data_IF_486214609640
#
_entry.id   IF_486214609640
#
_cell.length_a   1.000
_cell.length_b   1.000
_cell.length_c   1.000
_cell.angle_alpha   90.00
_cell.angle_beta   90.00
_cell.angle_gamma   90.00
#
_symmetry.space_group_name_H-M   'P 1'
#
loop_
_entity.id
_entity.type
_entity.pdbx_description
1 polymer ?
#
# COMPACT_ATOMS: atom_id res chain seq x y z
N UNK A 1 -15.55 -1.75 -58.63
CA UNK A 1 -16.03 -2.04 -56.87
C UNK A 1 -15.22 -3.55 -56.48
N UNK A 2 -14.70 -3.43 -54.87
CA UNK A 2 -13.59 -4.40 -54.70
C UNK A 2 -14.60 -4.98 -53.47
N UNK A 3 -14.82 -6.29 -53.73
CA UNK A 3 -15.80 -6.88 -52.26
C UNK A 3 -14.46 -7.12 -51.11
N UNK A 4 -15.07 -6.90 -50.37
CA UNK A 4 -14.22 -7.17 -48.57
C UNK A 4 -14.97 -8.17 -48.55
N UNK A 5 -13.62 -9.36 -48.26
CA UNK A 5 -13.58 -10.81 -47.79
C UNK A 5 -14.52 -10.77 -46.42
N UNK A 6 -14.52 -11.65 -45.86
CA UNK A 6 -15.25 -12.35 -44.47
C UNK A 6 -14.62 -11.86 -43.31
N UNK A 7 -15.10 -11.20 -42.14
CA UNK A 7 -14.18 -11.10 -40.79
C UNK A 7 -13.78 -12.59 -40.43
N UNK A 8 -12.27 -12.56 -39.29
CA UNK A 8 -12.77 -13.71 -38.50
C UNK A 8 -13.35 -13.75 -38.05
N UNK A 9 -13.77 -15.18 -37.34
CA UNK A 9 -14.54 -15.34 -36.26
C UNK A 9 -13.87 -15.82 -34.72
N UNK A 10 -15.07 -15.36 -33.78
CA UNK A 10 -14.24 -15.17 -32.14
C UNK A 10 -13.88 -16.39 -32.29
N UNK A 11 -12.34 -16.17 -31.67
CA UNK A 11 -12.21 -17.26 -31.14
C UNK A 11 -12.02 -17.51 -29.28
N UNK A 12 -12.80 -18.78 -28.79
CA UNK A 12 -13.15 -18.92 -27.45
C UNK A 12 -11.47 -19.10 -27.60
N UNK A 13 -11.08 -18.37 -26.31
CA UNK A 13 -9.55 -18.54 -25.59
C UNK A 13 -9.88 -19.42 -24.96
N UNK A 14 -9.19 -20.87 -25.36
CA UNK A 14 -9.10 -21.63 -24.63
C UNK A 14 -8.11 -21.81 -23.65
N UNK A 15 -8.57 -21.72 -22.21
CA UNK A 15 -8.06 -21.18 -21.58
C UNK A 15 -6.60 -22.23 -20.43
N UNK A 16 -6.70 -23.64 -21.30
CA UNK A 16 -5.77 -24.26 -21.13
C UNK A 16 -5.03 -23.73 -22.13
N UNK A 17 -4.71 -23.27 -23.29
CA UNK A 17 -3.54 -23.09 -24.15
C UNK A 17 -3.05 -21.82 -23.52
N UNK A 18 -3.54 -20.97 -23.12
CA UNK A 18 -2.96 -19.88 -22.27
C UNK A 18 -2.02 -20.07 -21.40
N UNK A 19 -2.59 -21.18 -20.13
CA UNK A 19 -1.79 -21.72 -19.82
C UNK A 19 -0.57 -22.35 -19.90
N UNK A 20 -0.65 -23.12 -21.30
CA UNK A 20 0.62 -23.94 -21.57
C UNK A 20 1.85 -22.96 -22.59
N UNK A 21 1.25 -21.86 -22.94
CA UNK A 21 2.14 -20.51 -22.83
C UNK A 21 2.70 -19.74 -21.54
N UNK A 22 2.17 -20.36 -20.68
CA UNK A 22 2.66 -19.64 -19.56
C UNK A 22 3.14 -20.49 -18.21
N UNK A 23 3.85 -21.44 -19.07
CA UNK A 23 5.30 -22.19 -18.20
C UNK A 23 6.26 -21.31 -17.72
N UNK A 24 6.36 -20.39 -16.97
CA UNK A 24 7.91 -20.37 -16.17
C UNK A 24 7.69 -21.49 -15.70
N UNK A 25 9.30 -21.82 -15.63
CA UNK A 25 9.59 -22.79 -15.33
C UNK A 25 9.19 -23.45 -13.81
N UNK A 26 9.70 -24.28 -13.00
CA UNK A 26 9.81 -24.59 -12.09
C UNK A 26 9.54 -23.42 -10.76
N UNK A 27 8.59 -23.33 -10.03
CA UNK A 27 8.59 -22.14 -9.21
C UNK A 27 9.68 -22.41 -7.85
N UNK A 28 10.29 -21.48 -7.75
CA UNK A 28 11.11 -21.77 -6.56
C UNK A 28 10.36 -21.85 -5.17
N UNK A 29 11.40 -22.81 -4.55
CA UNK A 29 10.40 -23.26 -3.16
C UNK A 29 10.67 -22.26 -2.17
N UNK A 30 10.87 -21.29 -1.95
CA UNK A 30 11.00 -20.29 -1.38
C UNK A 30 9.83 -18.97 -1.74
N UNK A 31 9.12 -19.41 -3.06
CA UNK A 31 7.98 -18.32 -3.80
C UNK A 31 6.95 -17.83 -2.50
N UNK A 32 6.59 -16.97 -2.18
CA UNK A 32 6.12 -16.33 -1.02
C UNK A 32 6.41 -16.50 0.41
N UNK A 33 7.72 -17.05 0.51
CA UNK A 33 7.80 -17.61 2.00
C UNK A 33 8.37 -15.78 3.00
N UNK A 34 7.98 -15.46 3.69
CA UNK A 34 8.54 -14.53 4.68
C UNK A 34 9.35 -15.13 5.52
N UNK A 35 10.30 -14.83 5.43
CA UNK A 35 11.56 -15.50 6.23
C UNK A 35 11.40 -15.24 7.68
N UNK A 36 10.64 -15.73 8.65
CA UNK A 36 10.84 -16.03 10.06
C UNK A 36 12.29 -16.41 10.33
N UNK A 37 12.23 -15.52 11.45
CA UNK A 37 14.01 -15.89 11.95
C UNK A 37 13.40 -16.75 13.14
N UNK A 38 14.33 -18.02 13.10
CA UNK A 38 13.64 -19.29 13.46
C UNK A 38 14.92 -19.62 14.99
N UNK A 39 13.84 -19.43 15.90
CA UNK A 39 14.14 -19.83 17.41
C UNK A 39 14.58 -21.19 17.49
N UNK A 40 16.11 -21.41 17.44
CA UNK A 40 16.43 -22.42 17.59
C UNK A 40 15.31 -23.70 18.89
N UNK A 41 14.73 -24.80 18.79
CA UNK A 41 14.30 -25.43 20.06
C UNK A 41 14.67 -26.34 20.75
N UNK A 42 16.54 -26.40 20.73
CA UNK A 42 17.35 -26.94 22.01
C UNK A 42 17.73 -26.65 23.37
N UNK A 43 16.52 -26.35 23.99
CA UNK A 43 16.82 -26.15 25.34
C UNK A 43 15.21 -26.40 26.34
N UNK A 44 15.71 -27.39 27.21
CA UNK A 44 14.10 -27.70 27.83
C UNK A 44 13.94 -26.98 28.77
N UNK A 45 12.61 -26.72 29.21
CA UNK A 45 11.95 -25.70 30.07
C UNK A 45 12.17 -27.03 31.46
N UNK A 46 12.78 -26.59 32.61
CA UNK A 46 12.57 -26.83 34.14
C UNK A 46 12.84 -26.13 34.94
N UNK A 47 12.13 -25.71 36.49
CA UNK A 47 11.38 -24.45 37.18
C UNK A 47 12.99 -24.28 38.24
N UNK A 48 12.34 -23.25 38.90
CA UNK A 48 12.93 -22.53 40.64
C UNK A 48 14.65 -22.01 40.72
N UNK A 49 14.03 -20.74 40.93
CA UNK A 49 14.09 -19.67 42.37
C UNK A 49 15.85 -19.74 42.77
N UNK A 50 17.01 -19.05 42.21
CA UNK A 50 17.43 -17.89 43.13
C UNK A 50 17.90 -17.19 42.45
N UNK A 51 17.56 -16.22 43.69
CA UNK A 51 17.88 -14.56 43.97
C UNK A 51 18.75 -14.49 44.67
N UNK A 52 19.78 -13.96 43.66
CA UNK A 52 21.12 -12.88 43.91
C UNK A 52 21.57 -12.25 43.32
N UNK A 53 22.03 -11.00 43.58
CA UNK A 53 22.45 -10.09 43.42
C UNK A 53 23.74 -9.63 41.96
N UNK A 54 23.61 -8.61 41.32
CA UNK A 54 24.67 -8.04 40.85
C UNK A 54 24.31 -6.79 39.84
N UNK A 55 24.81 -5.42 39.71
CA UNK A 55 24.23 -4.00 39.47
C UNK A 55 23.84 -3.64 38.05
N UNK A 56 22.81 -2.84 37.84
CA UNK A 56 22.33 -2.13 36.75
C UNK A 56 23.26 -1.42 35.85
N UNK A 57 23.19 -1.72 34.72
CA UNK A 57 23.48 -0.64 33.65
C UNK A 57 22.13 -0.25 32.86
N UNK A 58 22.15 1.50 33.26
CA UNK A 58 20.93 1.60 32.83
C UNK A 58 20.93 1.84 31.00
N UNK A 59 20.93 1.22 30.78
CA UNK A 59 20.69 1.03 28.78
C UNK A 59 18.97 1.45 28.90
N UNK A 60 18.44 2.91 28.91
CA UNK A 60 17.47 3.22 27.70
C UNK A 60 17.55 3.29 26.88
N UNK A 61 17.39 2.34 26.05
CA UNK A 61 16.86 1.67 24.75
C UNK A 61 15.10 1.97 24.97
N UNK A 62 14.25 3.07 24.33
CA UNK A 62 13.19 2.79 24.58
C UNK A 62 12.66 1.93 23.65
N UNK A 63 11.93 1.09 24.52
CA UNK A 63 11.18 -0.13 22.99
C UNK A 63 10.08 0.74 22.99
N UNK A 64 9.74 1.09 21.92
CA UNK A 64 8.39 1.63 21.16
C UNK A 64 7.92 0.15 21.30
N UNK A 65 6.71 -0.35 21.74
CA UNK A 65 6.03 -1.81 21.36
C UNK A 65 4.95 -0.95 20.39
N UNK A 66 5.46 -1.81 19.58
CA UNK A 66 5.00 -1.23 18.40
C UNK A 66 3.85 -2.88 18.42
N UNK A 67 2.45 -2.17 18.24
CA UNK A 67 0.99 -3.92 18.43
C UNK A 67 1.69 -4.57 17.52
N UNK A 68 1.06 -5.95 17.42
CA UNK A 68 1.17 -7.22 16.22
C UNK A 68 0.28 -6.38 15.55
N UNK A 69 -0.35 -5.17 14.75
CA UNK A 69 -1.01 -5.03 13.34
C UNK A 69 -0.19 -3.36 12.68
N UNK A 70 0.90 -3.59 12.74
CA UNK A 70 1.55 -2.38 12.01
C UNK A 70 2.60 -2.63 11.33
N UNK A 71 3.36 -4.01 11.30
CA UNK A 71 3.72 -4.64 10.26
C UNK A 71 3.30 -5.53 9.27
N UNK A 72 2.23 -5.28 8.98
CA UNK A 72 1.38 -5.77 7.74
C UNK A 72 1.17 -4.77 6.43
N UNK A 73 2.06 -3.44 6.59
CA UNK A 73 1.55 -2.78 5.18
C UNK A 73 3.15 -2.08 5.60
N UNK A 74 4.51 -2.49 5.33
CA UNK A 74 5.41 -1.84 4.80
C UNK A 74 5.45 -1.33 3.09
N UNK A 75 4.83 -1.86 2.65
CA UNK A 75 4.32 -1.94 1.05
C UNK A 75 3.18 -0.82 0.81
N UNK A 76 3.26 0.50 0.53
CA UNK A 76 2.67 1.44 0.15
C UNK A 76 2.94 1.74 -1.52
N UNK A 77 1.77 1.14 -2.55
CA UNK A 77 2.13 1.25 -4.11
C UNK A 77 2.65 2.99 -4.25
N UNK A 78 3.83 2.84 -5.43
CA UNK A 78 4.21 4.19 -5.79
C UNK A 78 2.94 5.39 -5.94
N UNK A 79 3.35 6.53 -6.27
CA UNK A 79 2.48 7.44 -6.30
C UNK A 79 0.67 7.20 -5.87
N UNK A 80 1.18 7.14 -4.28
CA UNK A 80 -0.18 6.95 -3.49
C UNK A 80 -0.53 7.98 -3.13
N UNK A 81 -1.61 8.37 -3.65
CA UNK A 81 -1.91 10.07 -2.39
C UNK A 81 -2.35 9.77 -0.98
N UNK A 82 -2.78 8.91 -0.56
CA UNK A 82 -3.20 8.58 0.71
C UNK A 82 -3.94 7.13 1.20
N UNK A 83 -4.81 6.50 1.58
CA UNK A 83 -5.77 5.62 2.10
C UNK A 83 -7.25 5.97 2.08
N UNK A 84 -7.72 5.58 1.37
CA UNK A 84 -9.67 6.37 0.70
C UNK A 84 -10.29 5.26 1.63
N UNK A 85 -11.17 5.60 2.30
CA UNK A 85 -12.75 4.39 3.20
C UNK A 85 -13.68 4.81 2.78
N UNK A 86 -14.05 3.98 2.26
CA UNK A 86 -15.81 4.32 1.36
C UNK A 86 -16.55 3.03 1.62
N UNK A 87 -17.43 3.59 2.88
CA UNK A 87 -18.57 3.03 3.47
C UNK A 87 -19.55 2.91 2.33
N UNK A 88 -19.90 1.88 1.26
CA UNK A 88 -21.61 1.68 0.71
C UNK A 88 -22.48 1.15 2.28
N UNK A 89 -23.33 2.18 2.25
CA UNK A 89 -24.45 2.02 3.23
C UNK A 89 -25.61 1.07 2.15
N UNK A 90 -26.21 1.95 1.51
CA UNK A 90 -27.45 1.69 1.24
C UNK A 90 -27.46 2.37 -0.28
N UNK A 91 -28.78 1.73 -1.35
CA UNK A 91 -29.62 2.60 -2.42
C UNK A 91 -30.54 2.70 -2.08
N UNK A 92 -31.27 3.66 -3.01
CA UNK A 92 -32.88 3.46 -2.93
C UNK A 92 -33.02 3.35 -4.79
N UNK A 93 -33.78 2.24 -5.09
CA UNK A 93 -33.81 2.31 -6.46
C UNK A 93 -35.05 2.45 -6.78
N UNK A 94 -34.99 3.28 -8.77
CA UNK A 94 -36.21 3.62 -8.81
C UNK A 94 -37.84 2.24 -9.41
N UNK A 95 -36.25 1.48 -9.87
CA UNK A 95 -37.06 -0.02 -10.66
C UNK A 95 -36.31 -0.75 -10.07
N UNK A 96 -37.52 -2.15 -10.35
CA UNK A 96 -37.05 -3.62 -10.05
C UNK A 96 -36.52 -4.10 -11.69
N UNK A 97 -35.42 -4.51 -11.25
CA UNK A 97 -34.68 -5.13 -12.98
C UNK A 97 -35.11 -7.09 -12.70
N UNK A 98 -35.53 -7.58 -11.35
CA UNK A 98 -35.54 -8.80 -11.31
C UNK A 98 -36.55 -9.56 -11.93
N UNK A 99 -36.49 -10.85 -12.04
CA UNK A 99 -37.11 -11.34 -13.02
C UNK A 99 -39.13 -11.16 -12.25
N UNK A 100 -40.39 -11.38 -13.10
CA UNK A 100 -41.63 -10.88 -12.32
C UNK A 100 -41.86 -11.93 -11.50
N UNK A 101 -41.94 -11.28 -10.47
CA UNK A 101 -42.72 -11.62 -8.66
C UNK A 101 -41.04 -11.96 -8.21
N UNK A 102 -40.25 -11.54 -8.31
CA UNK A 102 -38.81 -11.77 -7.73
C UNK A 102 -37.62 -10.68 -7.78
N UNK A 103 -37.53 -10.16 -6.48
CA UNK A 103 -36.45 -9.52 -5.77
C UNK A 103 -35.19 -9.24 -6.10
N UNK A 104 -34.76 -8.29 -6.88
CA UNK A 104 -33.42 -8.23 -7.27
C UNK A 104 -32.30 -8.68 -6.55
N UNK A 105 -31.37 -9.02 -6.59
CA UNK A 105 -29.93 -10.02 -5.87
C UNK A 105 -28.73 -8.60 -6.02
N UNK A 106 -28.52 -7.60 -5.32
CA UNK A 106 -27.79 -6.54 -5.81
C UNK A 106 -26.44 -6.35 -5.00
N UNK A 107 -25.36 -6.32 -5.99
CA UNK A 107 -24.21 -6.29 -5.37
C UNK A 107 -23.08 -5.23 -5.83
N UNK A 108 -22.93 -4.40 -5.44
CA UNK A 108 -21.92 -3.11 -6.30
C UNK A 108 -20.39 -3.53 -6.99
N UNK A 109 -20.09 -3.21 -7.76
CA UNK A 109 -18.42 -3.08 -8.27
C UNK A 109 -18.09 -1.76 -8.45
N UNK A 110 -16.99 -1.44 -7.65
CA UNK A 110 -16.71 -0.42 -7.49
C UNK A 110 -15.09 0.23 -7.77
N UNK A 111 -14.88 0.59 -8.87
CA UNK A 111 -13.71 0.79 -9.49
C UNK A 111 -12.54 2.40 -8.63
N UNK A 112 -11.43 2.35 -8.01
CA UNK A 112 -11.00 3.43 -8.04
C UNK A 112 -9.69 3.19 -8.37
N UNK A 113 -9.36 3.77 -9.53
CA UNK A 113 -8.01 4.12 -10.30
C UNK A 113 -8.48 2.89 -11.53
N UNK A 114 -7.21 2.08 -11.36
CA UNK A 114 -7.43 0.26 -11.55
C UNK A 114 -7.81 -0.65 -10.82
N UNK A 115 -8.08 -0.58 -9.19
CA UNK A 115 -7.92 -1.49 -8.66
C UNK A 115 -9.70 -1.54 -8.13
N UNK A 116 -10.23 -2.85 -8.89
CA UNK A 116 -11.64 -3.20 -8.83
C UNK A 116 -12.13 -3.59 -7.29
N UNK A 117 -13.09 -3.23 -7.04
CA UNK A 117 -13.65 -3.56 -5.03
C UNK A 117 -15.30 -4.81 -5.52
N UNK A 118 -15.68 -4.99 -5.09
CA UNK A 118 -16.68 -5.95 -5.40
C UNK A 118 -17.54 -6.20 -3.71
N UNK A 119 -19.02 -5.79 -3.35
CA UNK A 119 -19.36 -5.87 -2.04
C UNK A 119 -19.87 -7.48 -2.20
N UNK A 120 -20.40 -8.02 -1.41
CA UNK A 120 -21.29 -9.10 -1.12
C UNK A 120 -22.28 -9.06 -1.64
N UNK A 121 -23.44 -9.74 -2.43
CA UNK A 121 -24.71 -9.50 -2.63
C UNK A 121 -25.41 -9.43 -1.20
N UNK A 122 -26.65 -8.63 -1.25
CA UNK A 122 -27.87 -8.25 -0.78
C UNK A 122 -29.04 -9.50 -1.24
N UNK A 123 -28.74 -10.48 -0.97
CA UNK A 123 -29.89 -11.42 -1.32
C UNK A 123 -31.05 -10.71 -0.73
N UNK A 124 -31.94 -10.57 -1.80
CA UNK A 124 -33.48 -10.18 -1.92
C UNK A 124 -33.47 -9.17 -1.51
N UNK A 125 -32.54 -7.96 -1.54
CA UNK A 125 -32.58 -6.43 -1.61
C UNK A 125 -33.53 -5.93 -2.34
N UNK A 126 -34.00 -6.30 -3.31
CA UNK A 126 -34.97 -5.66 -4.25
C UNK A 126 -34.48 -4.01 -4.59
N UNK A 127 -35.37 -2.80 -4.59
CA UNK A 127 -35.06 -1.63 -4.75
C UNK A 127 -34.39 -0.78 -3.23
N UNK A 128 -34.19 -1.19 -2.39
CA UNK A 128 -33.99 -0.48 -1.48
C UNK A 128 -32.60 -1.91 -0.76
N UNK A 129 -31.55 -2.43 -1.43
CA UNK A 129 -30.58 -3.04 -0.96
C UNK A 129 -29.73 -2.20 0.35
N UNK A 130 -29.17 -2.92 1.25
CA UNK A 130 -28.30 -2.41 2.01
C UNK A 130 -27.44 -3.20 2.15
N UNK A 131 -26.00 -3.05 2.24
CA UNK A 131 -24.32 -3.49 2.34
C UNK A 131 -23.89 -3.49 3.61
N UNK A 132 -24.08 -1.73 4.09
CA UNK A 132 -22.80 -1.52 4.76
C UNK A 132 -21.48 -2.19 4.77
N UNK A 133 -20.76 -1.95 3.84
CA UNK A 133 -19.33 -2.65 3.63
C UNK A 133 -19.09 -1.78 3.07
N UNK A 134 -17.44 -1.48 3.80
CA UNK A 134 -16.23 -0.77 3.98
C UNK A 134 -15.68 -1.30 3.04
N UNK A 135 -15.07 -0.08 1.94
CA UNK A 135 -13.91 -0.48 0.90
C UNK A 135 -12.39 0.45 1.45
N UNK A 136 -11.49 -0.11 1.47
CA UNK A 136 -10.45 0.42 1.83
C UNK A 136 -9.41 0.21 0.61
N UNK A 137 -8.99 1.64 0.21
CA UNK A 137 -8.08 1.52 -1.27
C UNK A 137 -6.95 2.43 -0.83
N UNK A 138 -5.78 2.56 -1.35
CA UNK A 138 -5.03 2.98 -1.73
C UNK A 138 -5.46 4.36 -2.84
N UNK A 139 -5.53 5.40 -2.81
CA UNK A 139 -6.06 6.51 -3.72
C UNK A 139 -4.27 7.03 -4.69
N UNK A 140 -4.86 6.51 -5.66
CA UNK A 140 -3.20 6.59 -6.36
C UNK A 140 -3.56 8.47 -6.76
N UNK A 141 -2.49 9.27 -7.30
CA UNK A 141 -2.22 10.79 -7.42
C UNK A 141 -2.99 10.59 -8.65
N UNK A 142 -3.92 12.06 -9.20
CA UNK A 142 -4.34 12.42 -9.91
C UNK A 142 -5.43 11.87 -10.39
N UNK A 143 -5.71 10.43 -9.18
CA UNK A 143 -7.51 9.82 -9.15
C UNK A 143 -8.45 10.85 -8.42
N UNK A 144 -9.64 11.31 -8.95
CA UNK A 144 -10.37 12.27 -8.62
C UNK A 144 -11.49 11.70 -8.45
N UNK A 145 -11.50 10.89 -8.89
CA UNK A 145 -13.26 10.23 -9.26
C UNK A 145 -12.92 8.72 -8.81
N UNK A 146 -14.57 7.96 -8.85
CA UNK A 146 -14.05 6.59 -8.09
C UNK A 146 -15.41 6.03 -8.74
N UNK A 147 -15.54 5.14 -10.16
CA UNK A 147 -16.89 4.66 -10.59
C UNK A 147 -17.33 3.60 -10.00
N UNK A 148 -18.57 3.64 -9.83
CA UNK A 148 -19.48 2.55 -8.95
C UNK A 148 -21.07 1.82 -10.08
N UNK A 149 -20.64 1.02 -9.82
CA UNK A 149 -21.70 -0.17 -10.21
C UNK A 149 -22.44 -0.91 -9.65
N UNK A 150 -24.21 -0.94 -10.04
CA UNK A 150 -24.71 -1.73 -9.42
C UNK A 150 -25.27 -2.96 -10.13
N UNK A 151 -24.95 -3.96 -9.89
CA UNK A 151 -25.55 -5.28 -10.51
C UNK A 151 -26.47 -6.05 -9.94
N UNK A 152 -27.59 -6.66 -10.72
CA UNK A 152 -27.97 -7.86 -9.96
C UNK A 152 -27.74 -9.58 -10.53
N UNK A 153 -27.48 -10.01 -9.05
CA UNK A 153 -26.63 -11.62 -9.56
C UNK A 153 -27.74 -12.47 -9.70
N UNK A 154 -27.69 -13.06 -11.22
CA UNK A 154 -27.95 -14.23 -11.46
C UNK A 154 -27.92 -15.25 -11.49
N UNK A 155 -28.77 -16.69 -10.82
CA UNK A 155 -28.19 -17.85 -10.62
C UNK A 155 -28.04 -18.86 -11.93
N UNK A 156 -28.78 -18.33 -13.13
CA UNK A 156 -28.68 -18.92 -14.22
C UNK A 156 -28.51 -18.36 -15.52
N UNK A 157 -28.28 -16.89 -15.26
CA UNK A 157 -27.77 -15.82 -16.28
C UNK A 157 -26.60 -15.05 -15.66
N UNK A 158 -25.87 -13.92 -17.17
CA UNK A 158 -25.27 -13.36 -17.03
C UNK A 158 -25.77 -12.07 -15.84
N UNK A 159 -25.02 -11.59 -14.99
CA UNK A 159 -25.13 -10.72 -13.88
C UNK A 159 -25.89 -9.20 -14.91
N UNK A 160 -26.89 -8.58 -14.25
CA UNK A 160 -27.47 -7.09 -15.12
C UNK A 160 -26.67 -6.39 -14.72
N UNK A 161 -26.82 -5.57 -15.35
CA UNK A 161 -26.27 -3.71 -14.56
C UNK A 161 -27.42 -3.37 -14.71
N UNK A 162 -27.83 -2.70 -13.05
CA UNK A 162 -29.10 -2.04 -12.57
C UNK A 162 -28.79 -1.07 -12.97
N UNK A 163 -27.56 -0.19 -12.46
CA UNK A 163 -27.34 1.68 -12.05
C UNK A 163 -25.86 1.72 -12.21
N UNK A 164 -25.50 2.80 -12.17
CA UNK A 164 -24.31 3.34 -12.31
C UNK A 164 -23.75 4.66 -11.85
N UNK A 165 -22.83 5.21 -11.03
CA UNK A 165 -22.55 6.31 -10.79
C UNK A 165 -20.97 6.78 -10.87
N UNK A 166 -20.88 8.03 -11.77
CA UNK A 166 -19.51 8.57 -11.85
C UNK A 166 -19.19 10.05 -10.61
N UNK A 167 -18.51 9.47 -9.47
CA UNK A 167 -18.43 9.91 -8.39
C UNK A 167 -17.43 11.03 -8.09
N UNK A 168 -17.20 11.91 -8.45
CA UNK A 168 -16.11 13.11 -7.81
C UNK A 168 -16.10 13.07 -6.36
N UNK A 169 -14.58 12.41 -6.07
CA UNK A 169 -14.17 12.76 -4.87
C UNK A 169 -14.63 14.14 -4.24
N UNK A 170 -15.54 14.50 -3.09
CA UNK A 170 -15.49 15.35 -2.61
C UNK A 170 -13.82 16.25 -1.60
N UNK A 171 -13.38 17.39 -2.02
CA UNK A 171 -12.17 18.07 -1.50
C UNK A 171 -12.20 17.87 0.02
N UNK A 172 -13.24 18.12 0.80
CA UNK A 172 -13.50 18.15 2.26
C UNK A 172 -12.57 16.95 2.86
N UNK A 173 -13.03 15.37 1.96
CA UNK A 173 -12.33 14.38 2.57
C UNK A 173 -10.82 14.79 2.25
N UNK A 174 -9.88 15.45 1.87
CA UNK A 174 -8.73 15.90 2.24
C UNK A 174 -8.17 16.58 3.34
N UNK A 175 -9.47 17.27 3.65
CA UNK A 175 -8.81 18.18 5.02
C UNK A 175 -9.27 16.96 6.29
N UNK A 176 -9.63 15.36 6.14
CA UNK A 176 -9.58 14.61 7.12
C UNK A 176 -10.83 15.37 7.58
N UNK A 177 -11.80 15.11 6.73
CA UNK A 177 -13.32 15.37 7.13
C UNK A 177 -14.27 13.77 6.72
N UNK A 178 -15.15 13.79 7.01
CA UNK A 178 -15.88 12.52 7.03
C UNK A 178 -17.23 13.03 5.95
N UNK A 179 -17.58 12.53 4.66
CA UNK A 179 -18.51 13.28 4.07
C UNK A 179 -19.60 12.00 4.08
N UNK A 180 -20.83 12.07 4.28
CA UNK A 180 -21.99 11.06 4.38
C UNK A 180 -23.51 12.15 3.68
N UNK A 181 -23.13 11.54 2.17
CA UNK A 181 -23.96 12.07 1.02
C UNK A 181 -24.36 10.68 0.39
N UNK A 182 -25.80 11.21 -0.32
CA UNK A 182 -26.59 10.90 -1.28
C UNK A 182 -26.01 11.05 -2.41
N UNK A 183 -25.55 10.17 -3.59
CA UNK A 183 -25.27 10.43 -4.60
C UNK A 183 -26.42 9.76 -5.78
N UNK A 184 -26.50 10.38 -7.11
CA UNK A 184 -27.27 10.16 -7.69
C UNK A 184 -27.24 9.05 -8.58
N UNK A 185 -28.01 8.44 -9.45
CA UNK A 185 -27.55 7.04 -9.70
C UNK A 185 -27.87 7.27 -11.02
N UNK A 186 -27.24 6.76 -12.22
CA UNK A 186 -28.50 6.90 -13.52
C UNK A 186 -28.10 5.49 -14.09
N UNK A 187 -29.22 5.09 -15.21
CA UNK A 187 -29.34 3.52 -15.40
C UNK A 187 -29.96 3.37 -16.82
N UNK A 188 -30.76 2.34 -17.03
CA UNK A 188 -31.54 1.97 -17.73
C UNK A 188 -32.91 3.23 -18.16
N UNK A 189 -33.06 3.78 -17.28
CA UNK A 189 -34.19 4.83 -16.72
C UNK A 189 -33.68 6.38 -17.82
N UNK A 190 -31.94 6.41 -17.93
CA UNK A 190 -31.82 7.87 -18.06
C UNK A 190 -30.65 8.17 -16.98
N UNK A 191 -30.52 9.67 -17.27
CA UNK A 191 -29.22 10.00 -16.48
C UNK A 191 -29.76 10.07 -15.16
N UNK A 192 -29.42 10.06 -14.25
CA UNK A 192 -29.66 10.57 -12.46
C UNK A 192 -31.22 9.74 -12.02
N UNK A 193 -31.58 8.76 -12.96
CA UNK A 193 -33.20 8.41 -12.65
C UNK A 193 -33.31 7.08 -12.06
N UNK A 194 -32.21 6.35 -12.18
CA UNK A 194 -32.23 4.86 -11.33
C UNK A 194 -32.21 4.85 -10.05
N UNK A 195 -32.21 6.40 -9.49
CA UNK A 195 -32.06 6.31 -7.95
C UNK A 195 -31.33 6.97 -7.07
N UNK A 196 -31.48 6.80 -5.83
CA UNK A 196 -29.87 7.52 -5.43
C UNK A 196 -28.98 6.29 -4.25
N UNK A 197 -28.05 6.49 -4.21
CA UNK A 197 -26.64 5.85 -3.48
C UNK A 197 -26.29 6.54 -1.52
N UNK A 198 -26.32 6.17 -0.66
CA UNK A 198 -25.36 6.77 0.09
C UNK A 198 -24.54 6.43 0.47
N UNK A 199 -23.36 7.08 0.68
CA UNK A 199 -21.97 6.61 0.56
C UNK A 199 -21.09 7.43 1.78
N UNK A 200 -20.32 6.92 2.40
CA UNK A 200 -19.38 7.72 3.64
C UNK A 200 -18.16 7.41 2.95
N UNK A 201 -17.41 9.05 2.91
CA UNK A 201 -16.07 8.60 2.72
C UNK A 201 -15.19 9.41 3.58
N UNK A 202 -14.14 8.83 3.88
CA UNK A 202 -13.09 9.56 4.68
C UNK A 202 -11.84 9.57 3.98
N UNK A 203 -10.34 10.06 4.30
CA UNK A 203 -9.39 9.66 3.32
C UNK A 203 -8.29 10.34 4.86
N UNK A 204 -7.35 9.16 4.75
CA UNK A 204 -6.30 9.39 5.69
C UNK A 204 -4.89 9.27 4.82
N UNK A 205 -3.80 10.56 4.92
CA UNK A 205 -2.54 10.18 4.56
C UNK A 205 -1.96 8.74 4.67
N UNK A 206 -1.69 8.26 4.03
CA UNK A 206 -0.17 6.95 4.70
C UNK A 206 0.92 7.68 4.76
N UNK A 207 1.66 7.64 5.94
CA UNK A 207 2.51 7.88 6.00
C UNK A 207 3.92 7.41 5.06
N UNK A 208 4.00 7.75 3.73
CA UNK A 208 5.64 7.60 2.88
C UNK A 208 6.33 7.37 3.83
N UNK A 209 7.10 6.04 4.38
CA UNK A 209 8.39 6.09 4.73
C UNK A 209 9.26 7.22 3.73
N UNK A 210 9.00 8.80 4.08
CA UNK A 210 10.33 9.53 3.30
C UNK A 210 11.80 8.56 3.50
N UNK A 211 12.20 7.75 2.43
CA UNK A 211 13.75 7.79 2.76
C UNK A 211 14.00 8.76 3.24
N UNK A 212 14.42 8.26 4.62
CA UNK A 212 15.60 9.42 5.05
C UNK A 212 16.63 8.64 3.92
N UNK A 213 16.93 9.70 3.01
CA UNK A 213 18.33 10.21 2.58
C UNK A 213 17.91 10.93 4.05
N UNK A 214 19.25 10.89 5.17
CA UNK A 214 19.75 11.24 5.79
C UNK A 214 20.33 12.40 5.50
N UNK A 215 19.69 13.45 4.88
CA UNK A 215 20.54 14.51 4.08
C UNK A 215 19.43 15.48 3.93
N UNK A 216 19.44 16.54 5.44
CA UNK A 216 19.44 17.41 5.64
C UNK A 216 19.25 18.29 6.84
N UNK A 217 19.98 17.89 7.99
CA UNK A 217 20.46 19.28 8.62
C UNK A 217 22.01 18.78 9.58
N UNK A 218 22.57 18.53 8.85
CA UNK A 218 24.69 18.56 8.89
C UNK A 218 25.02 19.21 7.61
N UNK A 219 24.57 20.21 7.17
CA UNK A 219 25.25 21.12 5.99
C UNK A 219 25.85 22.42 6.51
N UNK A 220 26.38 22.25 7.36
CA UNK A 220 27.45 23.50 8.00
C UNK A 220 28.27 23.08 9.25
N UNK A 221 28.12 21.74 9.77
CA UNK A 221 29.26 21.45 10.55
C UNK A 221 30.52 20.60 10.09
N UNK A 222 31.57 21.10 10.41
CA UNK A 222 32.69 20.41 9.82
C UNK A 222 32.83 18.39 10.13
N UNK A 223 32.67 17.52 8.91
CA UNK A 223 32.97 16.09 10.02
C UNK A 223 33.90 16.22 10.80
N UNK A 224 35.06 17.07 10.88
CA UNK A 224 36.39 16.65 12.00
C UNK A 224 37.07 18.07 12.16
N UNK A 225 37.30 18.57 13.25
CA UNK A 225 37.79 19.54 13.88
C UNK A 225 39.10 19.97 13.09
N UNK A 226 39.48 21.35 13.44
CA UNK A 226 40.86 21.44 13.18
C UNK A 226 41.79 20.83 14.04
N UNK A 227 41.80 20.77 15.53
CA UNK A 227 42.52 20.18 16.56
C UNK A 227 42.74 18.42 15.80
N UNK A 228 41.66 17.94 15.35
CA UNK A 228 41.85 16.72 15.10
C UNK A 228 42.64 16.40 13.63
N UNK A 229 42.63 17.34 12.87
CA UNK A 229 43.51 17.49 11.78
C UNK A 229 44.85 17.59 12.11
N UNK A 230 45.44 18.70 13.25
CA UNK A 230 46.34 18.81 13.91
C UNK A 230 46.90 17.65 14.45
N UNK A 231 46.30 17.05 15.49
CA UNK A 231 46.46 16.03 16.00
C UNK A 231 47.16 14.59 14.86
N UNK A 232 46.40 14.56 14.20
CA UNK A 232 46.81 13.53 13.20
C UNK A 232 48.17 14.31 12.29
N UNK A 233 48.13 15.63 12.08
CA UNK A 233 48.88 16.22 11.14
C UNK A 233 51.17 15.95 11.70
N UNK A 234 50.47 15.75 13.63
CA UNK A 234 51.60 15.58 14.41
C UNK A 234 51.89 13.92 14.58
N UNK A 235 50.73 12.91 14.14
CA UNK A 235 51.80 12.18 13.98
C UNK A 235 52.27 11.34 13.12
N UNK A 236 51.88 11.84 11.44
CA UNK A 236 52.22 12.07 9.96
C UNK A 236 52.86 13.04 9.80
N UNK A 237 54.08 13.67 10.25
CA UNK A 237 55.00 14.53 9.73
C UNK A 237 55.37 14.64 8.41
N UNK A 238 55.40 13.32 7.95
CA UNK A 238 56.30 12.94 6.28
C UNK A 238 54.87 13.63 5.20
N UNK A 239 54.11 13.33 5.76
CA UNK A 239 52.35 13.43 4.98
C UNK A 239 51.96 14.22 4.69
N UNK A 240 51.54 15.10 3.80
CA UNK A 240 50.81 16.52 3.49
C UNK A 240 49.39 17.01 4.36
N UNK A 241 49.12 17.79 5.21
CA UNK A 241 47.99 18.46 5.69
C UNK A 241 46.76 17.99 4.97
N UNK A 242 46.73 18.67 3.78
CA UNK A 242 45.64 18.08 2.61
C UNK A 242 45.25 16.88 2.14
N UNK A 243 46.22 15.82 1.94
CA UNK A 243 46.04 14.51 1.96
C UNK A 243 45.57 13.46 3.47
N UNK A 244 46.02 14.39 4.43
CA UNK A 244 45.50 13.30 5.67
C UNK A 244 44.06 14.12 5.95
N UNK A 245 44.01 15.19 5.52
CA UNK A 245 42.61 15.99 5.62
C UNK A 245 41.65 15.18 4.18
N UNK A 246 41.98 15.07 3.52
CA UNK A 246 40.67 13.87 2.50
C UNK A 246 40.97 12.52 2.96
N UNK A 247 41.81 12.47 3.38
CA UNK A 247 41.79 10.54 3.85
C UNK A 247 40.81 10.61 5.15
N UNK A 248 40.41 12.37 6.13
CA UNK A 248 39.01 11.86 7.15
C UNK A 248 38.50 11.97 6.32
N UNK A 249 38.34 13.31 5.57
CA UNK A 249 36.73 13.58 4.51
C UNK A 249 36.42 11.83 3.85
N UNK A 250 37.33 11.33 3.26
CA UNK A 250 36.89 9.49 2.50
C UNK A 250 36.44 8.77 3.73
N UNK A 251 37.14 8.67 5.22
CA UNK A 251 36.71 7.83 5.72
C UNK A 251 35.52 8.42 7.09
N UNK A 252 34.72 9.88 6.69
CA UNK A 252 33.21 10.13 7.08
C UNK A 252 33.87 11.11 8.59
N UNK A 253 34.81 11.38 8.89
CA UNK A 253 35.39 11.71 9.61
C UNK A 253 35.89 10.81 11.02
N UNK A 254 35.82 9.77 10.75
CA UNK A 254 36.59 8.96 12.24
C UNK A 254 37.93 8.81 12.04
N UNK A 255 38.71 9.05 12.64
CA UNK A 255 40.02 9.66 13.01
C UNK A 255 40.56 8.24 12.82
N UNK A 256 39.79 7.12 13.75
CA UNK A 256 40.87 5.98 13.96
C UNK A 256 40.53 5.09 12.59
N UNK A 257 40.04 5.14 11.77
CA UNK A 257 39.95 4.58 9.96
C UNK A 257 40.72 5.64 9.15
N UNK A 258 40.93 6.86 9.26
CA UNK A 258 42.15 7.83 9.36
C UNK A 258 43.01 7.49 9.31
N UNK A 259 43.99 6.94 10.82
CA UNK A 259 45.00 6.61 11.54
C UNK A 259 45.78 5.41 10.72
N UNK A 260 44.48 4.79 10.48
CA UNK A 260 44.88 2.83 9.38
C UNK A 260 45.18 3.50 8.26
N UNK A 261 44.50 3.71 7.56
CA UNK A 261 44.60 4.76 6.27
C UNK A 261 45.54 5.20 5.89
N UNK A 262 46.31 5.74 6.62
CA UNK A 262 47.50 6.84 6.89
C UNK A 262 48.48 5.57 6.80
N UNK A 263 48.76 5.07 7.74
CA UNK A 263 50.18 3.68 8.05
C UNK A 263 49.99 2.97 7.16
N UNK A 264 48.70 2.62 6.42
CA UNK A 264 49.11 1.36 5.27
C UNK A 264 49.64 2.61 3.91
N UNK A 265 49.16 3.68 4.14
CA UNK A 265 49.88 4.93 2.75
C UNK A 265 51.66 4.77 3.10
N UNK A 266 51.89 4.73 4.54
CA UNK A 266 53.53 4.80 4.96
C UNK A 266 54.13 3.74 5.52
N UNK A 267 53.79 2.34 5.15
CA UNK A 267 54.27 1.13 5.17
C UNK A 267 54.59 0.58 3.87
#
# INVERSE_FOLDING_TARGET
>A
MAQAGPLPSKNSLNLSELRSRVLIGQLPDDFLRVSKPEVDPTIPQNVQEQQQNIPSIPQQVPYQSFGPAENFYSFVPPHTRGRLSIKIVEAKLTKNYGLPGVRMDPYIRLRIGHTLFETPTCVNGGKAPHWNRTVNAYLPEGVESVYLQIFDERAFTNDELVAWAHIILPQGIFNREVIDEWYQLSGPQGEGKEGVINLVVSFSQVPRPQNQGEERAIINAPLFTEEELNELAEMFPTIEREVIKQVLEAKGGVKEAAVTALLDICG
#
